data_IF_802003714424
#
_entry.id   IF_802003714424
#
_cell.length_a   1.000
_cell.length_b   1.000
_cell.length_c   1.000
_cell.angle_alpha   90.00
_cell.angle_beta   90.00
_cell.angle_gamma   90.00
#
_symmetry.space_group_name_H-M   'P 1'
#
loop_
_entity.id
_entity.type
_entity.pdbx_description
1 polymer ?
#
# COMPACT_ATOMS: atom_id res chain seq x y z
N UNK A 1 45.28 25.63 -48.04
CA UNK A 1 44.07 24.70 -48.53
C UNK A 1 43.40 23.75 -48.01
N UNK A 2 42.85 22.95 -47.20
CA UNK A 2 41.40 22.24 -47.34
C UNK A 2 40.43 22.62 -46.18
N UNK A 3 39.37 23.13 -46.51
CA UNK A 3 38.10 23.13 -45.89
C UNK A 3 37.60 21.95 -46.19
N UNK A 4 36.75 21.13 -45.02
CA UNK A 4 35.98 20.42 -45.06
C UNK A 4 35.59 19.74 -43.80
N UNK A 5 34.27 19.53 -43.26
CA UNK A 5 32.68 19.57 -43.64
C UNK A 5 32.20 19.76 -41.96
N UNK A 6 31.09 20.18 -41.92
CA UNK A 6 29.95 20.34 -41.25
C UNK A 6 29.41 18.80 -40.44
N UNK A 7 29.23 18.48 -39.15
CA UNK A 7 27.89 17.91 -38.79
C UNK A 7 27.52 18.18 -37.45
N UNK A 8 27.14 19.38 -36.80
CA UNK A 8 26.23 19.29 -35.82
C UNK A 8 25.29 18.34 -35.97
N UNK A 9 25.33 17.53 -34.66
CA UNK A 9 24.29 16.19 -34.16
C UNK A 9 24.21 16.68 -32.61
N UNK A 10 23.61 17.74 -31.84
CA UNK A 10 23.18 17.37 -30.78
C UNK A 10 22.05 16.21 -30.53
N UNK A 11 22.34 15.24 -30.26
CA UNK A 11 21.26 13.94 -29.95
C UNK A 11 20.43 14.29 -28.81
N UNK A 12 19.84 14.93 -28.53
CA UNK A 12 19.21 15.06 -27.15
C UNK A 12 18.03 14.02 -27.12
N UNK A 13 18.27 12.85 -26.36
CA UNK A 13 17.33 11.33 -25.65
C UNK A 13 17.14 12.46 -25.19
N UNK A 14 15.53 12.52 -25.23
CA UNK A 14 14.44 12.63 -23.61
C UNK A 14 14.46 11.34 -23.48
N UNK A 15 14.73 10.18 -22.37
CA UNK A 15 15.11 9.28 -21.88
C UNK A 15 13.38 10.03 -21.10
N UNK A 16 12.12 9.43 -21.91
CA UNK A 16 10.99 9.43 -21.37
C UNK A 16 10.72 8.09 -20.28
N UNK A 17 10.84 8.33 -19.81
CA UNK A 17 11.30 7.01 -18.30
C UNK A 17 9.98 6.69 -17.77
N UNK A 18 9.03 5.67 -18.63
CA UNK A 18 7.96 4.67 -18.12
C UNK A 18 7.92 4.18 -16.74
N UNK A 19 7.13 4.91 -15.55
CA UNK A 19 7.03 4.79 -14.54
C UNK A 19 6.13 3.36 -14.52
N UNK A 20 6.88 2.38 -14.47
CA UNK A 20 6.17 0.60 -14.62
C UNK A 20 5.52 0.88 -12.63
N UNK A 21 4.06 0.78 -12.27
CA UNK A 21 3.88 0.73 -11.21
C UNK A 21 4.25 -0.35 -10.86
N UNK A 22 4.91 -0.27 -9.51
CA UNK A 22 6.11 -1.23 -8.52
C UNK A 22 4.73 -2.22 -8.07
N UNK A 23 4.76 -3.32 -8.88
CA UNK A 23 4.44 -4.88 -7.93
C UNK A 23 5.13 -4.43 -6.50
N UNK A 24 4.36 -4.72 -5.58
CA UNK A 24 4.84 -5.57 -4.50
C UNK A 24 5.28 -7.01 -4.01
N UNK A 25 6.42 -6.64 -3.36
CA UNK A 25 6.62 -8.70 -3.37
C UNK A 25 5.14 -9.40 -2.43
N UNK A 26 4.90 -10.34 -1.87
CA UNK A 26 3.91 -10.47 -1.51
C UNK A 26 4.06 -10.26 -0.05
N UNK A 27 4.91 -10.59 0.80
CA UNK A 27 5.60 -10.04 2.17
C UNK A 27 5.10 -8.21 2.37
N UNK A 28 5.84 -7.73 1.63
CA UNK A 28 5.21 -5.77 2.03
C UNK A 28 3.36 -5.56 1.94
N UNK A 29 2.68 -6.78 0.83
CA UNK A 29 1.22 -6.75 1.21
C UNK A 29 0.82 -7.04 2.41
N UNK A 30 1.43 -8.36 2.92
CA UNK A 30 1.56 -9.15 4.22
C UNK A 30 1.45 -7.78 5.23
N UNK A 31 2.66 -7.37 5.32
CA UNK A 31 3.43 -6.52 6.57
C UNK A 31 1.88 -5.16 6.54
N UNK A 32 1.65 -4.82 5.17
CA UNK A 32 0.67 -3.53 5.44
C UNK A 32 -0.88 -4.12 5.75
N UNK A 33 -0.88 -5.37 5.30
CA UNK A 33 -2.43 -5.91 5.76
C UNK A 33 -2.21 -6.36 7.32
N UNK A 34 -1.08 -6.54 7.79
CA UNK A 34 -0.86 -6.92 9.22
C UNK A 34 -1.06 -5.38 10.03
N UNK A 35 -0.40 -4.50 9.57
CA UNK A 35 -0.55 -2.97 10.03
C UNK A 35 -2.11 -2.66 10.29
N UNK A 36 -3.02 -3.19 9.27
CA UNK A 36 -4.12 -2.04 8.82
C UNK A 36 -4.58 -2.46 10.45
N UNK A 37 -4.94 -4.43 9.97
CA UNK A 37 -5.68 -4.97 11.03
C UNK A 37 -5.54 -5.10 12.69
N UNK A 38 -4.12 -5.05 12.89
CA UNK A 38 -3.58 -4.52 13.81
C UNK A 38 -4.07 -3.12 14.97
N UNK A 39 -4.33 -2.41 13.98
CA UNK A 39 -4.86 -1.19 14.31
C UNK A 39 -6.74 -1.53 14.62
N UNK A 40 -7.26 -2.21 13.99
CA UNK A 40 -8.84 -2.66 14.20
C UNK A 40 -8.92 -3.35 15.59
N UNK A 41 -7.90 -4.54 15.42
CA UNK A 41 -7.88 -5.51 16.81
C UNK A 41 -7.97 -4.92 18.34
N UNK A 42 -6.55 -3.63 18.20
CA UNK A 42 -6.42 -3.00 19.34
C UNK A 42 -7.70 -1.79 19.93
N UNK A 43 -8.24 -1.50 18.49
CA UNK A 43 -9.78 -0.88 19.06
C UNK A 43 -11.11 -2.19 19.03
N UNK A 44 -10.80 -3.25 19.50
CA UNK A 44 -11.82 -4.18 19.65
C UNK A 44 -12.54 -4.55 18.49
N UNK A 45 -12.18 -4.98 17.52
CA UNK A 45 -12.88 -5.43 16.14
C UNK A 45 -12.86 -7.09 16.12
N UNK A 46 -13.90 -7.49 15.80
CA UNK A 46 -14.24 -8.92 15.44
C UNK A 46 -13.80 -9.39 14.27
N UNK A 47 -13.17 -10.32 14.06
CA UNK A 47 -12.71 -10.51 12.48
C UNK A 47 -13.98 -11.73 12.03
N UNK A 48 -14.18 -11.73 10.65
CA UNK A 48 -15.09 -12.51 9.89
C UNK A 48 -14.47 -13.32 9.25
N UNK A 49 -13.33 -12.95 9.02
CA UNK A 49 -12.61 -13.34 7.51
C UNK A 49 -11.62 -14.97 8.65
N UNK A 50 -11.77 -16.28 7.86
CA UNK A 50 -10.72 -17.16 8.69
C UNK A 50 -9.13 -16.69 8.51
N UNK A 51 -8.87 -15.92 7.42
CA UNK A 51 -7.42 -15.69 7.79
C UNK A 51 -7.07 -14.66 8.48
N UNK A 52 -8.20 -13.53 9.18
CA UNK A 52 -8.13 -12.72 9.87
C UNK A 52 -8.22 -13.41 11.33
N UNK A 53 -9.18 -14.01 11.24
CA UNK A 53 -9.18 -14.83 12.88
C UNK A 53 -7.73 -15.96 12.92
N UNK A 54 -7.42 -16.55 12.31
CA UNK A 54 -6.28 -17.43 11.81
C UNK A 54 -5.29 -16.47 12.92
N UNK A 55 -4.92 -15.24 11.93
CA UNK A 55 -3.90 -14.02 12.29
C UNK A 55 -3.73 -13.26 13.80
N UNK A 56 -5.11 -13.22 14.42
CA UNK A 56 -5.23 -11.68 15.02
C UNK A 56 -6.53 -12.66 16.16
N UNK A 57 -7.07 -13.67 16.05
CA UNK A 57 -8.19 -14.13 16.96
C UNK A 57 -9.20 -12.99 17.44
N UNK A 58 -10.45 -13.53 17.89
CA UNK A 58 -11.65 -12.79 18.33
C UNK A 58 -11.70 -13.06 19.94
N UNK A 59 -10.46 -13.99 20.62
CA UNK A 59 -10.63 -13.63 21.82
C UNK A 59 -10.89 -12.26 22.27
N UNK A 60 -11.64 -11.72 23.35
CA UNK A 60 -12.05 -10.21 24.06
C UNK A 60 -12.37 -9.09 23.22
N UNK A 61 -12.86 -9.31 21.88
CA UNK A 61 -13.33 -8.56 20.68
C UNK A 61 -14.64 -7.66 21.27
N UNK A 62 -15.30 -6.35 20.67
CA UNK A 62 -16.26 -5.78 21.40
C UNK A 62 -17.19 -5.63 19.67
N UNK A 63 -16.77 -5.97 19.07
CA UNK A 63 -17.86 -4.72 17.49
C UNK A 63 -17.52 -5.53 16.53
N UNK A 64 -18.79 -6.38 15.90
CA UNK A 64 -19.14 -6.54 14.89
C UNK A 64 -18.65 -6.37 13.69
N UNK A 65 -19.36 -5.45 13.53
CA UNK A 65 -19.38 -4.33 12.45
C UNK A 65 -18.37 -2.62 12.49
N UNK A 66 -17.39 -2.70 11.54
CA UNK A 66 -16.25 -2.11 11.52
C UNK A 66 -16.69 -0.20 11.93
N UNK A 67 -17.83 -0.01 11.54
CA UNK A 67 -18.60 1.10 11.51
C UNK A 67 -18.77 1.50 13.10
N UNK A 68 -18.90 0.87 13.93
CA UNK A 68 -19.20 0.78 15.39
C UNK A 68 -17.65 0.90 16.26
N UNK A 69 -16.49 0.56 15.34
CA UNK A 69 -15.26 0.90 15.96
C UNK A 69 -15.11 2.09 16.29
N UNK A 70 -14.30 2.01 18.05
CA UNK A 70 -14.45 3.71 18.17
C UNK A 70 -12.94 4.36 17.81
N UNK A 71 -12.85 4.28 16.51
CA UNK A 71 -11.42 4.53 15.67
C UNK A 71 -11.26 6.33 16.07
N UNK A 72 -9.82 6.66 16.56
CA UNK A 72 -9.67 7.73 15.99
C UNK A 72 -9.13 8.44 15.49
N UNK A 73 -8.86 10.24 15.19
CA UNK A 73 -8.86 11.04 14.36
C UNK A 73 -7.50 10.06 13.13
N UNK A 74 -6.57 9.62 14.27
CA UNK A 74 -5.31 9.38 14.11
C UNK A 74 -5.41 7.87 13.56
N UNK A 75 -6.06 6.84 13.75
CA UNK A 75 -6.45 5.72 13.44
C UNK A 75 -7.06 6.14 12.27
N UNK A 76 -8.24 6.19 12.06
CA UNK A 76 -8.58 6.31 10.10
C UNK A 76 -7.32 7.24 9.03
N UNK A 77 -6.47 8.01 9.96
CA UNK A 77 -5.61 8.77 9.11
C UNK A 77 -4.24 7.32 8.57
N UNK A 78 -4.18 6.84 10.02
CA UNK A 78 -2.65 5.86 9.38
C UNK A 78 -3.68 4.88 8.31
N UNK A 79 -4.86 4.23 8.56
CA UNK A 79 -5.38 3.42 8.08
C UNK A 79 -5.38 3.68 6.51
N UNK A 80 -5.80 5.05 5.98
CA UNK A 80 -6.39 5.90 5.26
C UNK A 80 -4.93 5.79 4.43
N UNK A 81 -3.46 5.76 4.67
CA UNK A 81 -2.50 6.09 4.38
C UNK A 81 -2.00 4.44 4.27
N UNK A 82 -1.73 3.57 4.46
CA UNK A 82 -1.91 2.06 4.59
C UNK A 82 -3.08 1.67 3.05
N UNK A 83 -3.86 2.25 2.92
CA UNK A 83 -4.87 1.31 2.02
C UNK A 83 -4.60 2.29 1.05
N UNK A 84 -4.02 3.62 0.67
CA UNK A 84 -3.21 4.15 -0.37
C UNK A 84 -2.21 3.44 -0.80
N UNK A 85 -1.30 2.88 0.22
CA UNK A 85 -0.20 2.17 -0.22
C UNK A 85 -0.75 0.55 -0.93
N UNK A 86 -1.44 0.12 -0.34
CA UNK A 86 -2.01 -1.24 -0.46
C UNK A 86 -2.47 -1.05 -1.93
N UNK A 87 -3.03 0.22 -2.32
CA UNK A 87 -3.73 0.58 -4.15
C UNK A 87 -2.96 0.52 -4.70
N UNK A 88 -1.68 1.29 -4.37
CA UNK A 88 -0.46 1.73 -5.01
C UNK A 88 0.60 0.80 -6.14
N UNK A 89 0.59 -0.46 -4.67
CA UNK A 89 1.55 -1.68 -4.87
C UNK A 89 0.39 -3.01 -5.44
N UNK A 90 -0.75 -2.76 -5.86
CA UNK A 90 -1.51 -4.02 -6.07
C UNK A 90 -1.89 -5.19 -5.54
N UNK A 91 -1.48 -4.88 -4.20
CA UNK A 91 -1.96 -5.78 -2.84
C UNK A 91 -3.48 -6.56 -3.28
N UNK A 92 -3.35 -7.50 -2.91
CA UNK A 92 -4.66 -8.73 -2.91
C UNK A 92 -5.54 -8.14 -1.60
N UNK A 93 -7.09 -8.19 -1.87
CA UNK A 93 -7.75 -7.67 -1.03
C UNK A 93 -8.28 -8.86 -0.22
#
# INVERSE_FOLDING_TARGET
>A
MRSLCLSLSAFLLLATGATAPALATPETCASLWTARNEIYKAQGYCFRTQRAIAAFGNAGCQYDNIEDVPLSANDRRVIADIVRQERALRCPR
#
